data_IF_432263987100
#
_entry.id   IF_432263987100
#
_cell.length_a   1.000
_cell.length_b   1.000
_cell.length_c   1.000
_cell.angle_alpha   90.00
_cell.angle_beta   90.00
_cell.angle_gamma   90.00
#
_symmetry.space_group_name_H-M   'P 1'
#
loop_
_entity.id
_entity.type
_entity.pdbx_description
1 polymer ?
#
# COMPACT_ATOMS: atom_id res chain seq x y z
N UNK A 1 17.34 31.49 8.47
CA UNK A 1 16.30 31.60 7.05
C UNK A 1 15.80 32.62 6.44
N UNK A 2 15.99 33.06 5.78
CA UNK A 2 15.39 34.27 5.45
C UNK A 2 13.86 34.27 5.82
N UNK A 3 13.17 35.30 6.54
CA UNK A 3 11.88 35.58 7.22
C UNK A 3 11.02 35.86 5.69
N UNK A 4 10.59 34.29 5.22
CA UNK A 4 9.41 34.10 4.37
C UNK A 4 8.15 33.92 4.46
N UNK A 5 7.62 35.35 4.33
CA UNK A 5 5.95 35.73 4.47
C UNK A 5 5.19 35.25 3.12
N UNK A 6 4.34 34.20 3.32
CA UNK A 6 3.42 33.86 2.43
C UNK A 6 1.98 34.78 1.98
N UNK A 7 2.12 35.70 1.43
CA UNK A 7 0.72 36.33 1.44
C UNK A 7 -0.39 36.05 0.16
N UNK A 8 -1.37 36.01 1.02
CA UNK A 8 -3.18 35.49 -0.61
C UNK A 8 -2.71 36.13 -1.82
N UNK A 9 -2.52 37.31 -1.62
CA UNK A 9 -2.01 37.98 -3.14
C UNK A 9 -1.25 37.21 -4.16
N UNK A 10 0.26 36.80 -3.40
CA UNK A 10 0.86 36.40 -3.47
C UNK A 10 0.80 34.81 -4.26
N UNK A 11 0.14 34.14 -3.92
CA UNK A 11 -0.49 32.65 -3.99
C UNK A 11 -1.90 33.00 -5.23
N UNK A 12 -2.25 33.62 -4.69
CA UNK A 12 -3.49 34.12 -6.09
C UNK A 12 -2.79 34.10 -7.78
N UNK A 13 -1.99 35.11 -7.62
CA UNK A 13 -1.11 35.67 -8.60
C UNK A 13 -0.18 34.05 -8.79
N UNK A 14 0.28 33.42 -8.02
CA UNK A 14 1.09 32.22 -8.92
C UNK A 14 -0.05 31.42 -9.28
N UNK A 15 -1.11 31.33 -8.75
CA UNK A 15 -2.39 29.93 -9.25
C UNK A 15 -2.44 30.57 -10.41
N UNK A 16 -3.01 31.84 -10.95
CA UNK A 16 -3.37 32.46 -11.86
C UNK A 16 -2.63 32.49 -13.25
N UNK A 17 -1.34 32.38 -12.80
CA UNK A 17 -0.28 32.00 -13.82
C UNK A 17 0.17 30.68 -13.92
N UNK A 18 -0.57 29.44 -13.67
CA UNK A 18 -0.41 28.29 -13.46
C UNK A 18 -0.66 28.10 -15.82
N UNK A 19 0.39 26.62 -15.71
CA UNK A 19 0.17 26.53 -17.41
C UNK A 19 -1.02 25.75 -17.20
N UNK A 20 -2.04 25.80 -18.04
CA UNK A 20 -3.32 25.07 -17.90
C UNK A 20 -3.34 23.68 -18.90
N UNK A 21 -2.26 23.70 -20.06
CA UNK A 21 -2.33 22.27 -20.70
C UNK A 21 -1.10 21.72 -19.62
N UNK A 22 -0.53 21.73 -18.77
CA UNK A 22 0.71 21.00 -18.05
C UNK A 22 -0.14 20.01 -17.14
N UNK A 23 -0.21 18.36 -17.33
CA UNK A 23 -0.61 17.39 -16.65
C UNK A 23 -1.13 17.69 -15.35
N UNK A 24 -1.69 17.23 -14.58
CA UNK A 24 -2.46 17.28 -13.70
C UNK A 24 -1.21 16.77 -12.42
N UNK A 25 -1.09 16.88 -11.51
CA UNK A 25 -0.48 16.66 -10.54
C UNK A 25 -0.68 15.40 -10.03
N UNK A 26 -0.04 14.60 -8.99
CA UNK A 26 -0.54 13.29 -8.13
C UNK A 26 -2.40 13.80 -7.74
N UNK A 27 -2.66 14.53 -7.46
CA UNK A 27 -3.65 14.98 -6.65
C UNK A 27 -5.06 14.41 -7.82
N UNK A 28 -4.53 14.27 -9.04
CA UNK A 28 -5.63 14.58 -10.26
C UNK A 28 -6.29 15.90 -10.70
N UNK A 29 -5.72 16.91 -10.14
CA UNK A 29 -6.50 18.26 -10.12
C UNK A 29 -5.84 19.05 -11.23
N UNK A 30 -6.84 19.25 -12.29
CA UNK A 30 -6.18 19.96 -13.51
C UNK A 30 -5.81 21.27 -13.17
N UNK A 31 -4.92 22.10 -13.65
CA UNK A 31 -4.39 23.56 -13.82
C UNK A 31 -5.27 24.64 -14.36
N UNK A 32 -6.41 24.00 -14.81
CA UNK A 32 -7.34 25.40 -14.93
C UNK A 32 -8.54 25.40 -14.12
N UNK A 33 -8.95 24.41 -13.43
CA UNK A 33 -9.33 24.66 -12.08
C UNK A 33 -8.75 25.03 -10.73
N UNK A 34 -7.72 25.04 -10.49
CA UNK A 34 -6.76 25.75 -9.66
C UNK A 34 -6.58 27.22 -9.71
N UNK A 35 -6.67 27.64 -11.41
CA UNK A 35 -7.03 28.98 -12.01
C UNK A 35 -8.36 30.02 -11.50
N UNK A 36 -9.29 28.68 -12.02
CA UNK A 36 -11.08 29.33 -11.66
C UNK A 36 -11.29 29.20 -10.49
N UNK A 37 -10.64 28.75 -9.12
CA UNK A 37 -10.76 28.30 -7.93
C UNK A 37 -9.39 29.48 -7.22
N UNK A 38 -8.64 30.08 -7.76
CA UNK A 38 -7.80 30.62 -7.11
C UNK A 38 -7.89 31.67 -6.13
N UNK A 39 -9.05 32.39 -6.29
CA UNK A 39 -9.36 33.85 -5.04
C UNK A 39 -9.67 32.74 -3.84
N UNK A 40 -10.34 31.55 -4.01
CA UNK A 40 -11.09 30.72 -3.00
C UNK A 40 -10.14 29.55 -2.06
N UNK A 41 -9.16 28.94 -3.06
CA UNK A 41 -8.22 28.48 -1.95
C UNK A 41 -6.83 29.05 -2.25
N UNK A 42 -6.45 30.41 -2.38
CA UNK A 42 -5.49 31.10 -1.96
C UNK A 42 -5.27 31.09 -0.40
N UNK A 43 -6.31 31.50 0.38
CA UNK A 43 -6.18 31.94 1.46
C UNK A 43 -6.01 30.60 2.65
N UNK A 44 -6.76 29.43 2.18
CA UNK A 44 -6.38 28.19 2.88
C UNK A 44 -4.79 27.74 2.41
N UNK A 45 -4.23 27.52 0.56
CA UNK A 45 -2.87 27.47 0.73
C UNK A 45 -2.00 28.29 1.72
N UNK A 46 -2.06 29.87 1.30
CA UNK A 46 -1.28 30.21 2.57
C UNK A 46 -1.20 30.40 3.82
N UNK A 47 -2.59 29.88 4.18
CA UNK A 47 -2.46 29.38 6.16
C UNK A 47 -1.40 28.27 5.84
N UNK A 48 -1.95 27.11 4.98
CA UNK A 48 -0.76 26.05 5.47
C UNK A 48 0.87 26.11 5.50
N UNK A 49 0.67 26.86 4.04
CA UNK A 49 2.61 26.97 3.86
C UNK A 49 3.43 28.07 5.02
N UNK A 50 2.11 28.70 5.12
CA UNK A 50 2.65 29.85 6.71
C UNK A 50 3.00 29.51 7.81
N UNK A 51 2.04 28.55 7.95
CA UNK A 51 1.63 27.08 9.10
C UNK A 51 2.75 26.08 9.49
N UNK A 52 3.85 25.67 8.12
CA UNK A 52 4.36 25.06 7.72
C UNK A 52 5.68 25.08 8.21
N UNK A 53 6.11 26.67 7.07
CA UNK A 53 7.23 27.50 7.37
C UNK A 53 7.27 27.71 9.05
N UNK A 54 6.32 28.25 9.53
CA UNK A 54 6.18 28.76 11.70
C UNK A 54 6.66 27.32 12.05
N UNK A 55 6.38 26.48 11.61
CA UNK A 55 6.53 25.03 12.18
C UNK A 55 7.97 24.64 12.10
N UNK A 56 8.52 24.96 11.01
CA UNK A 56 10.20 24.22 10.48
C UNK A 56 11.11 24.85 11.49
N UNK A 57 10.91 26.30 12.29
CA UNK A 57 11.38 26.74 13.11
C UNK A 57 11.53 26.05 15.28
N UNK A 58 10.68 25.12 15.08
CA UNK A 58 10.57 24.41 16.18
C UNK A 58 11.21 22.83 15.58
N UNK A 59 12.38 23.01 16.57
CA UNK A 59 12.76 21.79 17.29
C UNK A 59 12.05 20.24 17.42
N UNK A 60 11.35 19.68 16.43
CA UNK A 60 10.27 18.62 16.85
C UNK A 60 11.60 17.62 17.61
N UNK A 61 10.95 17.26 18.87
CA UNK A 61 11.48 16.75 20.12
C UNK A 61 11.37 15.03 19.23
N UNK A 62 12.29 14.51 19.01
CA UNK A 62 12.41 13.07 18.90
C UNK A 62 11.06 12.13 19.44
N UNK A 63 10.37 11.79 18.70
CA UNK A 63 9.40 11.04 19.57
C UNK A 63 10.08 9.49 19.03
N UNK A 64 9.85 7.84 20.10
CA UNK A 64 10.09 6.45 19.51
C UNK A 64 9.24 6.01 18.85
N UNK A 65 7.83 6.66 18.85
CA UNK A 65 6.81 6.27 17.90
C UNK A 65 5.89 7.00 17.55
N UNK A 66 5.44 7.28 16.28
CA UNK A 66 4.59 8.14 16.10
C UNK A 66 3.23 7.39 15.16
N UNK A 67 2.09 7.77 14.76
CA UNK A 67 1.12 6.95 14.56
C UNK A 67 0.85 8.07 12.68
N UNK A 68 1.16 7.19 11.53
CA UNK A 68 0.79 7.87 10.33
C UNK A 68 -0.27 6.79 9.68
N UNK A 69 -1.44 7.95 9.26
CA UNK A 69 -2.27 7.31 8.58
C UNK A 69 -3.12 6.01 8.90
N UNK A 70 -2.93 5.59 10.30
CA UNK A 70 -2.86 4.82 10.93
C UNK A 70 -1.80 3.28 11.05
N UNK A 71 -0.56 3.58 11.03
CA UNK A 71 0.39 2.47 11.54
C UNK A 71 1.17 3.38 12.21
N UNK A 72 1.55 2.47 13.10
CA UNK A 72 2.53 3.27 14.39
C UNK A 72 4.26 3.12 13.80
N UNK A 73 4.52 4.05 13.45
CA UNK A 73 6.11 3.86 12.84
C UNK A 73 6.77 4.43 14.22
N UNK A 74 7.70 3.26 14.20
CA UNK A 74 8.51 3.80 15.78
C UNK A 74 9.92 3.90 14.94
N UNK A 75 11.32 4.44 15.99
CA UNK A 75 12.17 4.54 15.66
C UNK A 75 13.25 3.73 15.37
N UNK A 76 12.51 1.94 15.93
CA UNK A 76 13.62 1.47 15.64
C UNK A 76 12.93 0.02 14.47
N UNK A 77 11.61 1.00 13.67
CA UNK A 77 10.91 0.04 12.99
C UNK A 77 10.33 -1.05 13.92
N UNK A 78 10.26 -1.38 14.98
CA UNK A 78 9.62 -2.58 15.92
C UNK A 78 8.11 -2.38 15.22
N UNK A 79 7.23 -3.44 14.90
CA UNK A 79 5.73 -3.50 14.99
C UNK A 79 5.35 -3.82 16.11
N UNK A 80 6.08 -4.01 17.25
CA UNK A 80 5.29 -4.46 18.48
C UNK A 80 4.25 -3.69 18.88
N UNK A 81 4.11 -2.03 18.80
CA UNK A 81 3.64 -1.30 19.59
C UNK A 81 1.98 -1.29 18.61
N UNK A 82 2.34 -1.19 16.96
CA UNK A 82 1.15 -0.90 15.82
C UNK A 82 0.29 -2.42 16.11
N UNK A 83 1.12 -3.07 16.23
CA UNK A 83 0.43 -4.93 16.43
C UNK A 83 -0.41 -5.09 17.28
N UNK A 84 0.01 -4.57 18.71
CA UNK A 84 -0.32 -4.71 19.97
C UNK A 84 -1.96 -4.37 19.66
N UNK A 85 -1.77 -2.78 19.46
CA UNK A 85 -3.04 -1.88 19.37
C UNK A 85 -4.24 -2.32 18.10
N UNK A 86 -4.13 -2.76 17.07
CA UNK A 86 -4.40 -3.43 16.06
C UNK A 86 -4.94 -4.61 16.19
N UNK A 87 -4.34 -5.79 17.64
CA UNK A 87 -4.90 -6.80 18.10
C UNK A 87 -5.99 -6.78 19.02
N UNK A 88 -5.83 -5.61 20.30
CA UNK A 88 -6.70 -4.68 20.20
C UNK A 88 -7.90 -4.43 20.24
N UNK A 89 -7.74 -3.43 19.41
CA UNK A 89 -8.95 -3.23 18.38
C UNK A 89 -9.39 -4.41 17.52
N UNK A 90 -9.12 -5.26 17.17
CA UNK A 90 -9.61 -6.46 16.90
C UNK A 90 -10.12 -7.23 17.89
N UNK A 91 -10.16 -7.33 18.85
CA UNK A 91 -10.58 -7.85 20.16
C UNK A 91 -11.63 -7.24 20.47
N UNK A 92 -12.25 -6.10 20.87
CA UNK A 92 -12.56 -5.44 20.85
C UNK A 92 -14.26 -5.30 20.32
N UNK A 93 -13.87 -4.83 18.71
CA UNK A 93 -14.87 -5.21 17.60
C UNK A 93 -15.23 -7.20 17.65
N UNK A 94 -14.42 -8.09 18.25
CA UNK A 94 -15.10 -9.13 18.14
C UNK A 94 -16.06 -9.49 19.04
N UNK A 95 -15.20 -9.07 20.24
CA UNK A 95 -15.77 -9.08 21.37
C UNK A 95 -17.27 -8.17 21.47
N UNK A 96 -17.77 -7.06 20.65
CA UNK A 96 -18.47 -6.60 20.08
C UNK A 96 -19.88 -7.74 19.59
N UNK A 97 -19.06 -8.08 18.78
CA UNK A 97 -19.87 -8.48 17.53
C UNK A 97 -20.80 -9.97 18.21
N UNK A 98 -19.52 -10.54 19.44
CA UNK A 98 -19.88 -12.12 20.17
C UNK A 98 -21.43 -11.49 21.03
N UNK A 99 -21.11 -10.54 21.58
CA UNK A 99 -22.00 -9.97 22.39
C UNK A 99 -23.60 -9.28 21.64
N UNK A 100 -23.50 -8.95 20.68
CA UNK A 100 -24.37 -8.68 19.99
C UNK A 100 -25.40 -9.95 19.35
N UNK A 101 -24.45 -10.29 18.57
CA UNK A 101 -25.34 -11.07 17.54
C UNK A 101 -24.85 -12.86 17.48
N UNK A 102 -25.11 -12.98 19.08
CA UNK A 102 -25.14 -14.54 19.11
C UNK A 102 -26.34 -15.55 18.56
N UNK A 103 -27.61 -14.95 18.66
CA UNK A 103 -28.36 -15.69 18.11
C UNK A 103 -28.54 -15.58 16.71
N UNK A 104 -27.84 -15.29 16.07
CA UNK A 104 -27.78 -14.40 14.68
C UNK A 104 -27.34 -15.59 13.88
N UNK A 105 -27.62 -15.97 12.36
CA UNK A 105 -27.20 -17.18 11.80
C UNK A 105 -26.24 -16.92 11.48
N UNK A 106 -24.99 -17.92 10.91
CA UNK A 106 -23.82 -18.15 10.61
C UNK A 106 -23.28 -17.10 9.56
N UNK A 107 -24.20 -16.69 8.44
CA UNK A 107 -24.08 -15.72 7.48
C UNK A 107 -23.59 -14.15 7.93
N UNK A 108 -24.84 -13.64 8.61
CA UNK A 108 -24.83 -12.44 9.05
C UNK A 108 -23.73 -12.31 9.76
N UNK A 109 -23.15 -13.26 10.91
CA UNK A 109 -21.84 -13.43 11.89
C UNK A 109 -20.74 -13.03 11.00
N UNK A 110 -20.91 -13.70 10.04
CA UNK A 110 -19.23 -13.85 9.28
C UNK A 110 -19.19 -12.78 8.40
N UNK A 111 -20.51 -12.12 8.17
CA UNK A 111 -20.28 -10.94 7.38
C UNK A 111 -20.07 -9.51 8.23
N UNK A 112 -20.02 -9.90 9.98
CA UNK A 112 -20.41 -8.76 10.40
C UNK A 112 -18.31 -8.82 11.14
N UNK A 113 -17.73 -10.13 11.21
CA UNK A 113 -16.30 -10.37 11.22
C UNK A 113 -16.01 -9.91 9.93
N UNK A 114 -16.03 -10.28 8.73
CA UNK A 114 -15.56 -9.99 7.87
C UNK A 114 -14.99 -7.68 6.83
N UNK A 115 -16.46 -7.71 7.47
CA UNK A 115 -17.05 -6.05 7.52
C UNK A 115 -15.71 -5.19 8.77
N UNK A 116 -15.80 -5.80 10.15
CA UNK A 116 -15.21 -4.94 11.23
C UNK A 116 -14.20 -5.31 12.07
N UNK A 117 -13.92 -6.81 11.62
CA UNK A 117 -12.49 -7.25 12.44
C UNK A 117 -11.41 -7.21 11.27
N UNK A 118 -11.59 -8.11 10.31
CA UNK A 118 -10.93 -8.24 9.09
C UNK A 118 -9.83 -6.99 8.67
N UNK A 119 -10.75 -5.62 8.45
CA UNK A 119 -10.23 -4.60 8.05
C UNK A 119 -9.39 -3.90 9.11
N UNK A 120 -8.98 -3.91 10.07
CA UNK A 120 -7.87 -3.76 11.05
C UNK A 120 -6.90 -4.52 10.87
N UNK A 121 -7.24 -5.79 10.51
CA UNK A 121 -5.76 -6.83 10.48
C UNK A 121 -5.51 -6.80 9.35
N UNK A 122 -5.89 -6.33 8.02
CA UNK A 122 -5.12 -6.08 6.82
C UNK A 122 -4.92 -5.06 6.35
N UNK A 123 -5.45 -4.01 7.14
CA UNK A 123 -5.40 -2.26 6.29
C UNK A 123 -4.07 -1.99 6.77
N UNK A 124 -2.89 -1.38 4.88
CA UNK A 124 -1.53 -1.61 5.09
C UNK A 124 -0.71 -2.30 5.89
N UNK A 125 -1.05 -3.27 5.68
CA UNK A 125 -0.51 -4.75 5.85
C UNK A 125 0.83 -4.88 4.76
N UNK A 126 1.08 -4.54 3.86
CA UNK A 126 2.01 -4.23 2.75
C UNK A 126 3.09 -3.37 3.53
N UNK A 127 2.91 -2.43 4.87
CA UNK A 127 3.90 -2.03 5.18
C UNK A 127 4.44 -2.39 6.46
N UNK A 128 3.43 -2.85 7.33
CA UNK A 128 3.86 -3.77 9.06
C UNK A 128 4.06 -5.37 8.63
N UNK A 129 3.77 -5.89 8.09
CA UNK A 129 4.07 -7.38 7.84
C UNK A 129 4.35 -8.19 8.56
N UNK A 130 4.43 -8.93 10.08
CA UNK A 130 5.90 -8.67 10.90
C UNK A 130 6.48 -10.24 10.27
N UNK A 131 7.39 -9.95 10.46
CA UNK A 131 8.56 -11.29 10.47
C UNK A 131 8.69 -12.33 11.55
N UNK A 132 8.28 -11.72 12.65
CA UNK A 132 8.63 -12.62 13.68
C UNK A 132 7.20 -13.25 13.85
N UNK A 133 7.75 -14.65 13.97
CA UNK A 133 6.71 -15.83 14.55
C UNK A 133 5.68 -15.44 15.54
N UNK A 134 6.35 -15.23 16.69
CA UNK A 134 4.84 -14.49 17.65
C UNK A 134 3.79 -13.65 17.24
N UNK A 135 4.70 -12.65 16.49
CA UNK A 135 3.40 -11.33 16.18
C UNK A 135 2.67 -12.13 15.14
N UNK A 136 3.12 -12.98 14.20
CA UNK A 136 2.21 -13.48 12.86
C UNK A 136 1.10 -14.31 13.69
N UNK A 137 1.54 -14.87 14.81
CA UNK A 137 0.88 -16.05 15.70
C UNK A 137 -0.17 -15.39 16.69
N UNK A 138 0.33 -13.95 17.21
CA UNK A 138 -0.95 -13.07 17.77
C UNK A 138 -1.96 -12.80 17.05
N UNK A 139 -1.27 -12.21 15.45
CA UNK A 139 -2.62 -12.02 14.31
C UNK A 139 -3.81 -12.95 14.26
N UNK A 140 -2.80 -13.89 14.00
CA UNK A 140 -3.48 -15.43 13.72
C UNK A 140 -4.26 -16.32 14.29
N UNK A 141 -4.12 -15.70 15.64
CA UNK A 141 -5.08 -16.17 17.20
C UNK A 141 -6.59 -14.79 17.27
N UNK A 142 -6.31 -14.07 16.51
CA UNK A 142 -7.62 -13.14 16.12
C UNK A 142 -9.05 -14.00 15.37
N UNK A 143 -8.14 -14.23 14.14
CA UNK A 143 -9.28 -15.08 13.43
C UNK A 143 -9.42 -16.61 13.91
N UNK A 144 -8.84 -17.39 14.69
CA UNK A 144 -8.55 -18.62 15.38
C UNK A 144 -9.90 -18.10 16.09
N UNK A 145 -9.86 -17.06 16.94
CA UNK A 145 -10.83 -16.79 17.74
C UNK A 145 -12.25 -16.84 17.31
N UNK A 146 -12.72 -16.69 16.14
CA UNK A 146 -13.68 -16.54 15.34
C UNK A 146 -14.73 -17.75 15.31
N UNK A 147 -13.97 -18.69 14.41
CA UNK A 147 -15.05 -19.64 13.92
C UNK A 147 -16.21 -21.02 14.55
N UNK A 148 -15.68 -21.01 16.11
CA UNK A 148 -16.20 -21.45 16.88
C UNK A 148 -17.92 -20.19 17.23
N UNK A 149 -17.53 -19.37 17.62
CA UNK A 149 -18.97 -18.35 17.50
C UNK A 149 -19.50 -18.14 16.38
N UNK A 150 -19.28 -18.29 15.20
CA UNK A 150 -19.52 -17.83 14.13
C UNK A 150 -20.50 -19.23 13.82
N UNK A 151 -19.66 -20.75 13.54
CA UNK A 151 -20.70 -21.81 13.62
C UNK A 151 -21.00 -22.18 14.47
N UNK A 152 -21.23 -21.61 15.88
CA UNK A 152 -22.40 -22.11 16.70
C UNK A 152 -21.48 -23.67 17.74
N UNK A 153 -20.24 -23.75 17.10
CA UNK A 153 -19.81 -25.38 17.19
C UNK A 153 -18.34 -24.66 18.61
N UNK A 154 -18.93 -25.40 19.61
CA UNK A 154 -18.04 -25.78 21.01
C UNK A 154 -17.60 -26.93 21.19
N UNK A 155 -17.79 -28.05 20.21
CA UNK A 155 -17.56 -29.42 20.37
C UNK A 155 -15.72 -29.58 20.62
N UNK A 156 -15.28 -30.28 21.67
CA UNK A 156 -13.91 -30.43 21.94
C UNK A 156 -13.42 -31.39 20.44
N UNK A 157 -14.56 -32.40 19.73
CA UNK A 157 -14.23 -33.00 18.36
C UNK A 157 -13.90 -32.24 17.25
N UNK A 158 -14.36 -31.13 17.33
CA UNK A 158 -14.37 -30.15 16.06
C UNK A 158 -13.07 -28.93 16.14
N UNK A 159 -12.13 -28.77 14.97
CA UNK A 159 -10.84 -28.61 15.21
C UNK A 159 -11.22 -27.01 14.79
N UNK A 160 -10.48 -25.66 14.55
CA UNK A 160 -10.85 -24.61 14.54
C UNK A 160 -9.98 -24.91 12.66
N UNK A 161 -9.31 -25.47 12.67
CA UNK A 161 -8.53 -25.71 10.91
C UNK A 161 -9.67 -25.63 10.55
N UNK A 162 -10.45 -26.81 11.03
CA UNK A 162 -11.58 -27.31 10.11
C UNK A 162 -12.89 -26.73 9.83
N UNK A 163 -12.97 -26.12 10.52
CA UNK A 163 -14.04 -25.09 10.65
C UNK A 163 -13.89 -23.69 10.04
N UNK A 164 -12.83 -23.20 9.65
CA UNK A 164 -12.62 -22.25 8.89
C UNK A 164 -12.44 -22.95 7.16
N UNK A 165 -11.87 -24.08 7.13
CA UNK A 165 -11.98 -24.50 6.02
C UNK A 165 -13.34 -24.84 5.76
N UNK A 166 -14.51 -24.73 6.45
CA UNK A 166 -16.06 -25.07 5.83
C UNK A 166 -16.33 -23.20 5.81
N UNK A 167 -15.68 -22.41 6.88
CA UNK A 167 -15.74 -21.10 6.67
C UNK A 167 -15.13 -20.69 4.83
N UNK A 168 -14.28 -21.77 4.37
CA UNK A 168 -13.96 -20.94 3.01
C UNK A 168 -12.71 -19.48 3.33
N UNK A 169 -12.28 -20.07 4.96
CA UNK A 169 -11.51 -18.80 5.04
C UNK A 169 -10.01 -19.16 5.04
N UNK A 170 -8.81 -18.20 4.36
CA UNK A 170 -7.75 -18.47 4.22
C UNK A 170 -7.05 -17.33 5.43
N UNK A 171 -5.60 -17.97 6.03
CA UNK A 171 -5.23 -17.83 6.65
C UNK A 171 -4.71 -15.97 6.84
N UNK A 172 -4.63 -15.43 7.97
CA UNK A 172 -4.45 -13.76 7.52
C UNK A 172 -3.11 -13.62 6.96
N UNK A 173 -2.19 -14.55 7.26
CA UNK A 173 -1.17 -14.14 6.72
C UNK A 173 -0.85 -14.59 5.11
N UNK A 174 -1.62 -15.71 4.65
CA UNK A 174 -1.70 -15.98 3.07
C UNK A 174 -2.60 -14.90 2.55
N UNK A 175 -3.23 -14.02 3.46
CA UNK A 175 -4.00 -13.32 2.87
C UNK A 175 -3.23 -11.67 2.83
N UNK A 176 -2.46 -11.54 3.87
CA UNK A 176 -1.62 -10.60 3.98
C UNK A 176 -0.32 -10.86 2.17
N UNK A 177 0.01 -11.57 2.38
CA UNK A 177 0.83 -12.25 1.42
C UNK A 177 0.51 -11.89 -0.05
N UNK A 178 -1.09 -12.13 -0.28
CA UNK A 178 -1.41 -11.29 -1.43
C UNK A 178 -1.54 -10.07 -1.83
N UNK A 179 -2.29 -9.37 -0.79
CA UNK A 179 -2.30 -8.09 -0.62
C UNK A 179 -1.13 -7.43 -1.21
N UNK A 180 0.59 -7.99 -0.11
CA UNK A 180 1.58 -7.36 -0.76
C UNK A 180 1.93 -7.49 -2.30
N UNK A 181 1.34 -9.26 -2.42
CA UNK A 181 1.47 -9.41 -4.15
C UNK A 181 0.91 -8.38 -4.67
N UNK A 182 -0.42 -7.51 -4.50
CA UNK A 182 -1.43 -7.45 -5.24
C UNK A 182 -1.05 -5.70 -5.40
N UNK A 183 -0.59 -5.06 -4.17
CA UNK A 183 -0.68 -3.57 -3.87
C UNK A 183 1.07 -2.91 -4.89
N UNK A 184 1.53 -4.28 -5.57
CA UNK A 184 2.89 -4.08 -6.48
C UNK A 184 2.66 -3.29 -7.96
N UNK A 185 1.69 -3.41 -8.36
CA UNK A 185 1.72 -2.86 -9.50
C UNK A 185 1.75 -1.48 -9.43
N UNK A 186 1.10 -0.70 -8.87
CA UNK A 186 1.70 0.69 -8.90
C UNK A 186 2.87 0.79 -7.99
N UNK A 187 4.00 0.54 -7.33
CA UNK A 187 5.12 0.60 -7.25
C UNK A 187 5.83 0.13 -8.28
N UNK A 188 5.49 -0.93 -8.91
CA UNK A 188 6.44 -1.60 -10.07
C UNK A 188 6.26 -0.72 -11.52
N UNK A 189 5.19 -0.51 -11.83
CA UNK A 189 4.79 0.77 -12.87
C UNK A 189 5.48 1.67 -12.38
N UNK A 190 5.54 2.71 -11.59
CA UNK A 190 5.71 3.80 -10.75
C UNK A 190 7.44 4.11 -10.68
N UNK A 191 7.95 2.73 -10.39
CA UNK A 191 9.29 2.13 -10.35
C UNK A 191 10.24 2.17 -11.58
N UNK A 192 9.73 0.71 -12.63
CA UNK A 192 10.02 1.34 -14.09
C UNK A 192 9.47 2.39 -14.98
N UNK A 193 8.61 3.29 -14.50
CA UNK A 193 8.31 4.60 -15.05
C UNK A 193 9.39 5.77 -14.86
N UNK A 194 10.04 5.26 -13.40
CA UNK A 194 10.89 6.14 -13.16
C UNK A 194 12.00 5.91 -13.82
N UNK A 195 12.52 4.11 -13.75
CA UNK A 195 13.45 3.85 -14.70
C UNK A 195 13.59 4.52 -15.88
N UNK A 196 12.79 4.34 -16.84
CA UNK A 196 12.35 5.00 -18.10
C UNK A 196 12.92 6.15 -17.92
N UNK A 197 12.28 6.62 -17.53
CA UNK A 197 12.88 8.57 -17.27
C UNK A 197 14.46 8.87 -17.33
N UNK A 198 15.04 7.77 -16.28
CA UNK A 198 16.18 7.89 -16.23
C UNK A 198 16.92 7.49 -17.44
N UNK A 199 16.32 6.70 -17.69
CA UNK A 199 17.06 6.05 -18.92
C UNK A 199 17.04 6.98 -20.25
N UNK A 200 15.92 7.68 -20.28
CA UNK A 200 15.22 8.62 -21.19
C UNK A 200 17.01 9.85 -21.05
N UNK A 201 17.30 10.18 -20.20
CA UNK A 201 18.26 11.41 -19.91
C UNK A 201 19.67 10.77 -19.60
N UNK A 202 20.36 9.48 -19.30
CA UNK A 202 21.43 8.97 -20.01
C UNK A 202 21.77 9.11 -21.18
N UNK A 203 20.46 8.43 -22.54
CA UNK A 203 21.21 8.37 -23.75
C UNK A 203 21.74 9.95 -23.98
N UNK A 204 21.80 11.38 -23.46
CA UNK A 204 22.14 12.29 -24.16
C UNK A 204 23.89 12.81 -23.70
N UNK A 205 24.15 11.83 -22.81
CA UNK A 205 25.45 12.29 -22.50
C UNK A 205 26.53 11.33 -22.67
N UNK A 206 27.71 11.97 -23.41
CA UNK A 206 29.03 11.32 -24.41
C UNK A 206 30.00 11.05 -23.12
N UNK A 207 30.02 9.52 -22.95
CA UNK A 207 31.27 9.20 -22.32
C UNK A 207 31.86 9.60 -21.14
N UNK A 208 32.29 8.54 -19.89
CA UNK A 208 33.37 8.09 -19.35
C UNK A 208 33.16 7.02 -18.60
N UNK A 209 34.17 6.41 -18.38
CA UNK A 209 34.12 5.23 -17.47
C UNK A 209 33.51 4.22 -16.31
N UNK A 210 33.11 5.77 -15.93
CA UNK A 210 32.14 5.45 -14.57
C UNK A 210 30.80 5.57 -15.24
N UNK A 211 29.97 4.81 -16.56
CA UNK A 211 29.23 4.62 -16.62
C UNK A 211 28.79 3.07 -16.79
N UNK A 212 30.18 2.71 -17.00
CA UNK A 212 30.15 1.11 -17.28
C UNK A 212 29.44 0.24 -16.16
N UNK A 213 30.06 0.77 -14.84
CA UNK A 213 29.90 0.23 -13.86
C UNK A 213 28.27 0.82 -12.82
N UNK A 214 27.63 1.72 -13.51
CA UNK A 214 26.06 1.94 -13.65
C UNK A 214 25.48 1.21 -14.48
N UNK A 215 25.58 0.96 -15.44
CA UNK A 215 25.18 0.11 -16.42
C UNK A 215 24.84 -1.46 -16.04
N UNK A 216 26.34 -1.75 -15.31
CA UNK A 216 26.39 -2.86 -14.97
C UNK A 216 25.80 -3.16 -13.69
N UNK A 217 25.27 -2.24 -13.17
CA UNK A 217 24.69 -2.33 -11.54
C UNK A 217 23.42 -1.95 -12.06
N UNK A 218 22.85 -1.66 -13.07
CA UNK A 218 21.52 -1.55 -13.65
C UNK A 218 21.15 -2.65 -14.45
N UNK A 219 21.83 -3.34 -14.72
CA UNK A 219 21.70 -4.76 -15.25
C UNK A 219 21.23 -5.56 -14.74
N UNK A 220 21.95 -5.85 -13.31
CA UNK A 220 21.84 -6.65 -12.38
C UNK A 220 20.66 -6.25 -11.51
N UNK A 221 20.26 -5.16 -11.20
CA UNK A 221 18.75 -4.63 -10.89
C UNK A 221 17.33 -4.84 -11.83
N UNK A 222 17.98 -4.80 -13.05
CA UNK A 222 16.98 -5.28 -13.80
C UNK A 222 16.63 -6.43 -14.47
N UNK A 223 17.60 -7.72 -14.27
CA UNK A 223 17.48 -8.98 -13.96
C UNK A 223 17.43 -9.43 -12.92
N UNK A 224 17.49 -9.08 -12.25
CA UNK A 224 16.98 -9.00 -10.56
C UNK A 224 15.21 -8.88 -10.43
N UNK A 225 14.94 -7.40 -11.08
CA UNK A 225 12.96 -7.47 -11.01
C UNK A 225 12.75 -8.02 -12.00
N UNK A 226 13.19 -8.72 -13.32
CA UNK A 226 12.61 -9.08 -13.72
C UNK A 226 12.06 -10.87 -13.50
N UNK A 227 13.58 -11.41 -13.44
CA UNK A 227 13.20 -12.62 -11.89
C UNK A 227 11.94 -12.60 -11.02
N UNK A 228 12.16 -11.34 -10.57
CA UNK A 228 11.06 -11.12 -9.16
C UNK A 228 9.33 -11.29 -9.78
N UNK A 229 9.55 -10.49 -10.93
CA UNK A 229 8.23 -10.26 -11.49
C UNK A 229 8.22 -11.81 -12.57
N UNK A 230 8.75 -12.40 -13.02
CA UNK A 230 8.64 -14.08 -13.82
C UNK A 230 8.33 -15.16 -12.39
N UNK A 231 8.64 -14.82 -10.94
CA UNK A 231 8.22 -15.53 -10.06
C UNK A 231 7.26 -15.73 -9.14
N UNK A 232 6.83 -13.88 -9.30
CA UNK A 232 5.35 -13.32 -8.95
C UNK A 232 4.45 -14.12 -10.09
N UNK A 233 4.63 -13.61 -11.23
CA UNK A 233 4.01 -14.19 -12.40
C UNK A 233 3.16 -15.77 -12.12
N UNK A 234 5.10 -16.46 -12.12
CA UNK A 234 4.17 -18.00 -11.70
C UNK A 234 3.22 -18.10 -10.72
N UNK A 235 3.80 -17.62 -9.33
CA UNK A 235 3.00 -17.93 -8.43
C UNK A 235 1.44 -17.23 -8.63
N UNK A 236 1.35 -16.11 -9.38
CA UNK A 236 -0.10 -16.14 -9.73
C UNK A 236 -0.88 -16.69 -10.70
N UNK A 237 -0.10 -17.40 -11.50
CA UNK A 237 -0.64 -18.22 -12.63
C UNK A 237 -1.03 -19.90 -12.03
N UNK A 238 0.05 -20.39 -10.72
CA UNK A 238 -0.34 -20.83 -10.09
C UNK A 238 -1.65 -20.79 -9.43
N UNK A 239 -1.74 -19.85 -8.85
CA UNK A 239 -3.22 -19.35 -7.67
C UNK A 239 -4.06 -19.50 -8.65
N UNK A 240 -4.40 -19.06 -10.10
CA UNK A 240 -5.01 -19.11 -11.15
C UNK A 240 -5.80 -20.26 -11.57
N UNK A 241 -5.42 -21.39 -11.04
CA UNK A 241 -5.66 -22.70 -11.51
C UNK A 241 -6.54 -23.15 -9.95
N UNK A 242 -6.44 -22.26 -9.25
CA UNK A 242 -7.53 -22.76 -7.73
C UNK A 242 -8.82 -21.69 -7.56
N UNK A 243 -8.27 -20.26 -8.28
CA UNK A 243 -10.16 -19.50 -8.02
C UNK A 243 -10.19 -18.62 -9.76
N UNK A 244 -11.48 -18.50 -9.94
CA UNK A 244 -11.61 -17.76 -11.15
C UNK A 244 -11.39 -16.47 -10.80
N UNK A 245 -10.38 -15.81 -11.35
CA UNK A 245 -10.42 -14.74 -11.21
C UNK A 245 -10.36 -13.98 -12.71
N UNK A 246 -11.38 -12.70 -12.72
CA UNK A 246 -11.84 -12.29 -13.99
C UNK A 246 -10.62 -11.44 -15.01
N UNK A 247 -10.86 -11.86 -16.10
CA UNK A 247 -9.98 -12.28 -17.48
C UNK A 247 -9.43 -10.71 -18.14
N UNK A 248 -9.67 -10.07 -17.29
CA UNK A 248 -9.42 -8.69 -17.17
C UNK A 248 -7.17 -7.98 -17.24
N UNK A 249 -7.10 -9.22 -15.95
CA UNK A 249 -5.74 -8.93 -15.91
C UNK A 249 -5.00 -9.35 -16.60
N UNK A 250 -5.45 -10.78 -17.66
CA UNK A 250 -4.17 -11.44 -18.71
C UNK A 250 -3.92 -10.29 -19.29
N UNK A 251 -4.45 -9.79 -20.23
CA UNK A 251 -4.46 -8.52 -21.36
C UNK A 251 -3.04 -7.73 -21.17
N UNK A 252 -3.48 -7.49 -19.61
CA UNK A 252 -1.93 -5.86 -19.44
C UNK A 252 -0.73 -6.64 -18.48
N UNK A 253 -0.75 -8.18 -18.62
CA UNK A 253 0.61 -9.06 -18.21
C UNK A 253 0.86 -9.30 -19.93
N UNK A 254 0.54 -9.86 -20.70
CA UNK A 254 0.62 -10.21 -21.84
C UNK A 254 0.90 -8.70 -22.97
N UNK A 255 0.65 -7.55 -23.21
CA UNK A 255 0.98 -6.34 -23.20
C UNK A 255 2.68 -6.06 -22.63
N UNK A 256 2.35 -6.29 -20.99
CA UNK A 256 3.82 -5.87 -20.40
C UNK A 256 5.12 -7.10 -21.04
N UNK A 257 4.76 -8.24 -21.02
CA UNK A 257 5.35 -9.14 -21.88
C UNK A 257 5.89 -9.09 -23.36
N UNK A 258 4.76 -9.10 -23.53
CA UNK A 258 5.14 -8.51 -25.18
C UNK A 258 5.80 -7.27 -25.11
N UNK A 259 5.92 -6.08 -25.01
CA UNK A 259 6.49 -4.92 -24.71
C UNK A 259 7.98 -5.30 -23.95
N UNK A 260 8.18 -6.19 -23.10
CA UNK A 260 9.21 -6.40 -22.61
C UNK A 260 10.37 -7.65 -23.94
N UNK A 261 9.41 -7.97 -24.72
CA UNK A 261 10.02 -9.30 -25.76
C UNK A 261 10.02 -8.17 -26.93
N UNK A 262 10.03 -7.39 -27.08
CA UNK A 262 9.82 -6.24 -28.22
C UNK A 262 11.02 -5.73 -28.04
N UNK A 263 11.44 -4.92 -26.46
CA UNK A 263 12.75 -4.48 -26.26
C UNK A 263 13.79 -4.90 -25.89
N UNK A 264 13.64 -6.49 -26.47
CA UNK A 264 14.81 -7.51 -26.67
C UNK A 264 15.25 -7.92 -27.24
N UNK A 265 14.39 -7.54 -28.72
CA UNK A 265 14.93 -7.88 -30.11
C UNK A 265 15.44 -6.44 -30.70
N UNK A 266 15.26 -5.37 -30.10
CA UNK A 266 15.70 -4.26 -30.73
C UNK A 266 17.14 -4.36 -30.20
N UNK A 267 17.71 -4.95 -29.64
CA UNK A 267 19.06 -4.93 -29.41
C UNK A 267 19.86 -5.95 -30.21
N UNK A 268 19.11 -6.97 -30.74
CA UNK A 268 20.12 -7.42 -31.71
C UNK A 268 20.50 -6.84 -32.79
#
# INVERSE_FOLDING_TARGET
MPNINISVDRVVKLLKELNPHKASGPDGIPAHILKMAAEEVAPALSLIFQTSLDTDNEILEPTDCHTYLGVDISNTLSWNQHINRITSSANRSLGFIKKNLYSFPKSIKANAYLTLVQPLLEYSSSVWDPYSASLVSEIEQIQRRAPRFLCNDYSSHSSVTELLRDLGWDSLKDRRTVIALHLPPFKLIYAAALEYKMLLQVKDTNHRTADKLAVSRYLNYHIITVRILQRSLSIYLNFRKRVRVPAIILPLIRVYLILVRLKAFEKL
#
